data_IF_853271507903
#
_entry.id   IF_853271507903
#
_cell.length_a   1.000
_cell.length_b   1.000
_cell.length_c   1.000
_cell.angle_alpha   90.00
_cell.angle_beta   90.00
_cell.angle_gamma   90.00
#
_symmetry.space_group_name_H-M   'P 1'
#
loop_
_entity.id
_entity.type
_entity.pdbx_description
1 polymer ?
#
# COMPACT_ATOMS: atom_id res chain seq x y z
N UNK A 1 -11.19 -0.43 2.83
CA UNK A 1 -10.52 1.19 2.75
C UNK A 1 -10.27 2.48 3.79
N UNK A 2 -11.30 2.26 4.15
CA UNK A 2 -11.82 3.17 5.84
C UNK A 2 -11.15 3.76 6.58
N UNK A 3 -9.80 2.07 7.59
CA UNK A 3 -9.05 2.71 8.04
C UNK A 3 -7.74 3.44 7.05
N UNK A 4 -7.26 3.34 5.84
CA UNK A 4 -6.06 3.97 4.91
C UNK A 4 -6.83 5.39 5.27
N UNK A 5 -8.10 5.65 4.78
CA UNK A 5 -7.94 7.14 5.20
C UNK A 5 -8.27 7.74 5.98
N UNK A 6 -8.82 7.24 7.16
CA UNK A 6 -8.74 7.85 8.26
C UNK A 6 -7.30 8.78 8.81
N UNK A 7 -6.13 7.58 9.03
CA UNK A 7 -4.71 8.13 9.41
C UNK A 7 -4.06 7.52 8.06
N UNK A 8 -3.56 8.03 7.15
CA UNK A 8 -2.81 7.33 6.13
C UNK A 8 -1.26 6.92 6.43
N UNK A 9 -1.17 8.45 7.12
CA UNK A 9 0.58 8.48 7.35
C UNK A 9 0.96 7.54 8.92
N UNK A 10 -0.03 6.92 9.61
CA UNK A 10 -0.09 5.77 10.39
C UNK A 10 1.01 4.30 9.74
N UNK A 11 0.95 4.15 8.61
CA UNK A 11 1.30 2.97 8.02
C UNK A 11 2.54 3.31 7.67
N UNK A 12 3.68 2.19 8.08
CA UNK A 12 5.16 2.39 8.14
C UNK A 12 5.72 2.69 6.25
N UNK A 13 6.88 3.50 6.01
CA UNK A 13 6.99 3.06 4.77
C UNK A 13 7.73 1.96 4.71
N UNK A 14 7.15 1.69 3.22
CA UNK A 14 7.80 0.22 2.26
C UNK A 14 8.33 0.94 1.25
N UNK A 15 8.38 -0.13 -0.13
CA UNK A 15 9.43 -0.38 -0.76
C UNK A 15 8.94 0.80 -1.55
N UNK A 16 9.96 1.75 -2.29
CA UNK A 16 10.60 2.51 -3.38
C UNK A 16 9.25 3.71 -2.88
N UNK A 17 9.49 4.23 -1.29
CA UNK A 17 8.74 5.17 -1.17
C UNK A 17 7.29 5.29 -0.57
N UNK A 18 6.61 3.92 -1.41
CA UNK A 18 5.05 3.67 -0.81
C UNK A 18 5.01 2.96 0.70
N UNK A 19 3.62 3.67 0.87
CA UNK A 19 3.48 2.76 2.68
C UNK A 19 2.69 1.44 2.19
N UNK A 20 2.58 0.38 3.70
CA UNK A 20 1.91 -0.58 3.11
C UNK A 20 0.82 -1.00 4.35
N UNK A 21 -0.38 -1.33 3.98
CA UNK A 21 -1.92 -1.90 4.65
C UNK A 21 -2.13 -3.10 4.21
N UNK A 22 -1.76 -3.83 5.71
CA UNK A 22 -2.11 -5.26 5.38
C UNK A 22 -3.15 -5.84 5.74
N UNK A 23 -4.28 -6.23 5.30
CA UNK A 23 -5.63 -6.47 5.48
C UNK A 23 -5.88 -7.84 6.54
N UNK A 24 -6.31 -7.60 7.72
CA UNK A 24 -6.29 -8.33 8.62
C UNK A 24 -7.00 -9.41 8.11
N UNK A 25 -7.88 -9.82 7.28
CA UNK A 25 -8.74 -10.97 7.23
C UNK A 25 -8.59 -11.78 5.93
N UNK A 26 -8.00 -10.87 4.93
CA UNK A 26 -7.33 -11.56 3.78
C UNK A 26 -6.09 -10.87 3.73
N UNK A 27 -5.21 -12.40 2.62
CA UNK A 27 -4.01 -12.25 2.86
C UNK A 27 -3.47 -11.38 1.39
N UNK A 28 -4.01 -10.22 1.62
CA UNK A 28 -3.96 -9.06 0.57
C UNK A 28 -3.18 -8.13 1.58
N UNK A 29 -2.61 -7.14 0.95
CA UNK A 29 -1.79 -5.74 1.22
C UNK A 29 -1.81 -4.67 0.28
N UNK A 30 -2.64 -3.18 0.69
CA UNK A 30 -2.53 -2.35 0.16
C UNK A 30 -1.31 -1.49 -0.38
N UNK A 31 -0.89 -0.84 -1.23
CA UNK A 31 0.15 -0.49 -1.02
C UNK A 31 -0.06 0.89 -2.31
N UNK A 32 0.59 2.41 -1.57
CA UNK A 32 -0.19 3.44 -1.67
C UNK A 32 1.13 4.41 -1.77
N UNK A 33 0.84 5.56 -2.25
CA UNK A 33 1.63 6.96 -1.82
C UNK A 33 0.82 7.73 -0.89
N UNK A 34 1.64 9.17 -0.32
CA UNK A 34 0.95 9.59 0.57
C UNK A 34 1.51 11.25 0.37
N UNK A 35 0.99 11.81 -0.82
CA UNK A 35 1.44 13.00 -1.37
C UNK A 35 0.88 14.16 -0.80
N UNK A 36 0.95 14.93 -0.09
CA UNK A 36 -0.22 16.28 0.30
C UNK A 36 -1.41 16.21 0.42
N UNK A 37 -1.71 15.16 1.23
CA UNK A 37 -3.17 14.68 1.25
C UNK A 37 -3.97 14.31 0.42
N UNK A 38 -3.36 13.12 -1.00
CA UNK A 38 -3.54 12.42 -1.84
C UNK A 38 -3.12 10.93 -1.09
N UNK A 39 -3.88 9.91 -1.48
CA UNK A 39 -3.43 8.99 -1.21
C UNK A 39 -3.62 8.45 -2.65
N UNK A 40 -2.37 7.93 -3.35
CA UNK A 40 -2.44 7.49 -4.57
C UNK A 40 -2.18 5.74 -4.63
N UNK A 41 -3.23 4.70 -4.80
CA UNK A 41 -3.25 3.22 -4.63
C UNK A 41 -2.39 3.03 -5.61
N UNK A 42 -1.19 2.31 -5.70
CA UNK A 42 -0.61 1.64 -6.47
C UNK A 42 -0.71 0.29 -6.85
N UNK A 43 -1.26 -0.26 -5.70
CA UNK A 43 -1.01 -1.97 -5.93
C UNK A 43 -2.51 -2.40 -4.69
N UNK A 44 -3.35 -3.37 -4.87
CA UNK A 44 -3.60 -4.46 -4.06
C UNK A 44 -2.64 -5.64 -4.44
N UNK A 45 -1.94 -5.87 -3.85
CA UNK A 45 -1.03 -7.52 -3.30
C UNK A 45 -1.22 -8.27 -2.77
N UNK A 46 -1.24 -9.72 -3.29
CA UNK A 46 -1.66 -10.78 -2.95
C UNK A 46 0.06 -11.13 -1.74
N UNK A 47 -0.04 -11.45 -0.21
CA UNK A 47 0.58 -11.45 0.13
C UNK A 47 1.85 -13.06 -0.25
N UNK A 48 1.06 -14.17 -0.62
CA UNK A 48 1.60 -15.05 -1.09
C UNK A 48 2.02 -15.13 -2.60
N UNK A 49 2.72 -14.27 -3.32
CA UNK A 49 3.50 -13.37 -4.64
C UNK A 49 4.44 -12.74 -3.66
N UNK A 50 5.28 -12.80 -4.83
CA UNK A 50 7.10 -12.52 -4.51
C UNK A 50 7.08 -10.50 -4.05
N UNK A 51 7.40 -10.50 -2.90
CA UNK A 51 7.43 -9.10 -2.63
C UNK A 51 8.04 -8.16 -4.05
N UNK A 52 7.03 -7.16 -3.63
CA UNK A 52 7.45 -6.19 -4.54
C UNK A 52 7.19 -6.58 -6.25
N UNK A 53 6.41 -7.82 -6.65
CA UNK A 53 6.29 -8.07 -8.27
C UNK A 53 5.49 -6.95 -8.63
N UNK A 54 4.55 -6.04 -7.60
CA UNK A 54 3.59 -4.84 -8.59
C UNK A 54 4.41 -3.56 -8.49
N UNK A 55 6.32 -3.55 -8.11
CA UNK A 55 6.79 -2.42 -8.47
C UNK A 55 7.22 -2.04 -10.48
N UNK A 56 6.74 -2.82 -10.98
CA UNK A 56 6.65 -2.81 -12.55
C UNK A 56 5.26 -1.58 -12.84
N UNK A 57 4.44 -1.51 -11.87
CA UNK A 57 3.42 -0.56 -12.20
C UNK A 57 3.64 0.94 -11.62
N UNK A 58 4.68 1.18 -10.92
CA UNK A 58 5.27 2.77 -10.63
C UNK A 58 5.94 3.31 -11.65
N UNK A 59 5.09 3.39 -12.46
CA UNK A 59 5.46 4.48 -14.07
C UNK A 59 4.76 5.72 -13.84
#
# INVERSE_FOLDING_TARGET
MEKVIEAPAQWPSYLAGTRRYVFPTYPYSLVYFLDDNVIRIVAVAHEKRRPGYWRKRLR
#
